data_IF_293445111222
#
_entry.id   IF_293445111222
#
_cell.length_a   1.000
_cell.length_b   1.000
_cell.length_c   1.000
_cell.angle_alpha   90.00
_cell.angle_beta   90.00
_cell.angle_gamma   90.00
#
_symmetry.space_group_name_H-M   'P 1'
#
loop_
_entity.id
_entity.type
_entity.pdbx_description
1 polymer ?
#
# COMPACT_ATOMS: atom_id res chain seq x y z
N UNK A 1 -50.04 44.47 46.46
CA UNK A 1 -49.71 43.07 46.97
C UNK A 1 -48.91 41.57 46.67
N UNK A 2 -47.73 41.86 47.52
CA UNK A 2 -46.74 40.65 47.81
C UNK A 2 -46.00 40.00 46.47
N UNK A 3 -45.27 40.42 45.86
CA UNK A 3 -44.18 40.17 45.27
C UNK A 3 -43.30 38.95 45.79
N UNK A 4 -43.49 37.82 44.43
CA UNK A 4 -42.82 36.61 44.92
C UNK A 4 -41.48 36.34 43.94
N UNK A 5 -40.80 36.86 44.20
CA UNK A 5 -39.47 36.48 43.26
C UNK A 5 -39.19 34.77 43.45
N UNK A 6 -39.18 34.65 42.32
CA UNK A 6 -38.59 32.94 42.42
C UNK A 6 -36.72 33.29 41.95
N UNK A 7 -36.06 32.45 42.77
CA UNK A 7 -34.97 32.35 42.80
C UNK A 7 -34.30 30.88 41.86
N UNK A 8 -34.01 31.51 41.31
CA UNK A 8 -33.36 30.25 40.09
C UNK A 8 -31.86 29.92 40.33
N UNK A 9 -31.43 29.27 40.82
CA UNK A 9 -30.06 28.45 41.62
C UNK A 9 -29.75 27.69 40.19
N UNK A 10 -28.83 28.31 39.47
CA UNK A 10 -27.97 27.93 38.59
C UNK A 10 -27.23 26.61 38.98
N UNK A 11 -27.43 25.61 38.69
CA UNK A 11 -26.77 23.94 38.57
C UNK A 11 -25.54 24.10 37.63
N UNK A 12 -24.37 24.32 38.47
CA UNK A 12 -23.33 24.58 38.07
C UNK A 12 -22.54 22.68 37.54
N UNK A 13 -22.13 22.32 36.10
CA UNK A 13 -22.17 21.44 35.68
C UNK A 13 -20.99 21.42 35.97
N UNK A 14 -20.31 20.38 36.49
CA UNK A 14 -18.38 20.29 36.24
C UNK A 14 -18.45 19.67 35.61
N UNK A 15 -17.41 20.93 35.09
CA UNK A 15 -16.21 20.79 33.27
C UNK A 15 -15.63 19.69 34.26
N UNK A 16 -15.22 18.77 33.33
CA UNK A 16 -14.38 18.16 33.08
C UNK A 16 -12.85 18.27 32.42
N UNK A 17 -12.36 19.15 33.44
CA UNK A 17 -10.39 19.22 32.75
C UNK A 17 -10.21 18.15 32.87
N UNK A 18 -10.03 17.67 31.47
CA UNK A 18 -8.67 17.13 31.31
C UNK A 18 -7.34 17.58 31.68
N UNK A 19 -6.56 17.17 32.54
CA UNK A 19 -5.60 17.60 33.32
C UNK A 19 -4.10 17.00 32.31
N UNK A 20 -4.05 16.99 30.78
CA UNK A 20 -2.65 16.61 30.30
C UNK A 20 -1.82 16.49 31.56
N UNK A 21 -1.56 15.56 32.94
CA UNK A 21 -0.43 15.99 33.29
C UNK A 21 0.67 14.65 32.36
N UNK A 22 1.55 15.54 31.33
CA UNK A 22 2.67 14.90 31.03
C UNK A 22 3.69 14.86 31.66
N UNK A 23 3.78 14.43 32.28
CA UNK A 23 5.17 14.75 33.09
C UNK A 23 6.55 14.52 32.60
N UNK A 24 6.87 15.79 32.40
CA UNK A 24 8.26 16.33 31.13
C UNK A 24 9.33 15.37 32.37
N UNK A 25 9.35 14.54 32.36
CA UNK A 25 10.76 14.34 33.11
C UNK A 25 11.84 14.13 31.70
N UNK A 26 12.30 15.75 31.56
CA UNK A 26 13.27 16.12 30.85
C UNK A 26 14.31 16.30 31.76
N UNK A 27 14.86 14.71 31.80
CA UNK A 27 16.91 15.02 31.73
C UNK A 27 16.73 15.22 30.58
N UNK A 28 17.68 16.42 30.87
CA UNK A 28 18.27 17.19 29.49
C UNK A 28 19.44 16.43 29.70
N UNK A 29 19.71 14.86 28.77
CA UNK A 29 20.71 14.42 28.15
C UNK A 29 21.44 15.46 27.26
N UNK A 30 22.21 16.41 26.95
CA UNK A 30 23.27 17.16 26.30
C UNK A 30 23.58 16.54 25.79
N UNK A 31 22.48 16.11 24.19
CA UNK A 31 22.61 15.60 22.89
C UNK A 31 23.71 16.14 22.59
N UNK A 32 25.35 15.90 22.40
CA UNK A 32 26.48 16.91 22.14
C UNK A 32 25.70 16.12 20.29
N UNK A 33 25.31 17.35 19.51
CA UNK A 33 25.14 16.97 18.24
C UNK A 33 26.48 17.37 17.43
N UNK A 34 26.70 16.11 16.76
CA UNK A 34 28.13 15.91 16.26
C UNK A 34 27.65 15.88 14.56
N UNK A 35 27.65 17.36 14.15
CA UNK A 35 27.55 17.46 12.68
C UNK A 35 28.77 16.90 11.74
N UNK A 36 28.37 15.87 10.68
CA UNK A 36 29.40 15.39 9.86
C UNK A 36 28.55 14.94 8.85
N UNK A 37 28.67 14.65 7.57
CA UNK A 37 28.73 14.77 6.72
C UNK A 37 28.12 13.30 6.57
N UNK A 38 26.83 13.14 5.66
CA UNK A 38 25.96 12.35 5.38
C UNK A 38 24.81 12.43 4.13
N UNK A 39 24.52 10.86 4.09
CA UNK A 39 23.65 10.50 3.01
C UNK A 39 22.37 10.37 3.24
N UNK A 40 21.43 11.10 3.26
CA UNK A 40 20.20 11.04 3.53
C UNK A 40 19.37 9.60 2.96
N UNK A 41 19.65 9.05 2.02
CA UNK A 41 19.53 7.89 1.61
C UNK A 41 20.15 6.55 2.15
N UNK A 42 21.01 6.78 2.93
CA UNK A 42 21.81 5.46 3.35
C UNK A 42 21.66 6.14 4.87
N UNK A 43 21.64 6.57 5.67
CA UNK A 43 21.79 6.93 6.86
C UNK A 43 20.99 6.67 7.87
N UNK A 44 21.41 5.53 8.93
CA UNK A 44 19.98 5.35 9.86
C UNK A 44 19.49 6.13 10.59
N UNK A 45 18.40 5.73 11.55
CA UNK A 45 17.12 6.60 12.08
C UNK A 45 18.19 6.76 13.20
N UNK A 46 19.11 6.42 13.62
CA UNK A 46 19.83 6.55 14.84
C UNK A 46 21.36 7.92 14.20
N UNK A 47 21.83 7.16 12.89
CA UNK A 47 22.95 8.59 13.04
C UNK A 47 22.00 9.51 12.69
N UNK A 48 21.11 9.82 11.69
CA UNK A 48 20.05 10.71 11.74
C UNK A 48 19.86 11.24 13.05
N UNK A 49 19.23 10.98 14.16
CA UNK A 49 18.66 11.65 15.40
C UNK A 49 20.43 11.92 16.09
N UNK A 50 21.47 11.40 16.25
CA UNK A 50 22.62 11.93 16.36
C UNK A 50 23.31 13.18 15.58
N UNK A 51 22.68 13.96 14.31
CA UNK A 51 23.08 15.02 13.75
C UNK A 51 22.22 16.27 14.07
N UNK A 52 21.26 15.74 15.53
CA UNK A 52 20.28 16.65 15.59
C UNK A 52 18.88 16.73 15.15
N UNK A 53 18.71 16.03 14.22
CA UNK A 53 17.12 15.24 13.42
C UNK A 53 16.32 14.61 14.34
N UNK A 54 15.52 15.35 15.10
CA UNK A 54 14.43 15.13 15.50
C UNK A 54 13.80 13.45 15.55
N UNK A 55 13.99 12.15 16.33
CA UNK A 55 13.37 10.89 16.03
C UNK A 55 12.29 10.51 14.97
N UNK A 56 11.08 11.63 15.36
CA UNK A 56 9.99 11.75 14.87
C UNK A 56 10.18 11.92 12.97
N UNK A 57 10.84 12.89 12.82
CA UNK A 57 11.28 13.39 11.49
C UNK A 57 12.21 11.84 10.85
N UNK A 58 13.45 11.47 11.43
CA UNK A 58 14.29 10.40 10.64
C UNK A 58 13.65 9.25 10.60
N UNK A 59 12.35 9.20 11.09
CA UNK A 59 11.20 7.84 10.93
C UNK A 59 10.91 8.33 9.85
N UNK A 60 10.30 9.74 9.55
CA UNK A 60 9.82 9.94 8.31
C UNK A 60 11.18 9.92 6.92
N UNK A 61 11.94 10.10 7.36
CA UNK A 61 12.67 9.96 5.82
C UNK A 61 12.94 8.53 5.68
N UNK A 62 13.38 7.61 6.67
CA UNK A 62 13.29 6.20 6.65
C UNK A 62 11.72 5.90 5.98
N UNK A 63 10.76 6.03 6.83
CA UNK A 63 9.35 5.82 5.53
C UNK A 63 9.43 6.09 4.34
N UNK A 64 10.08 7.42 3.98
CA UNK A 64 9.79 7.95 2.43
C UNK A 64 10.89 6.69 1.80
N UNK A 65 11.92 6.57 2.38
CA UNK A 65 13.32 5.58 1.85
C UNK A 65 12.17 4.08 1.18
N UNK A 66 11.60 3.57 2.32
CA UNK A 66 11.18 2.70 2.31
C UNK A 66 10.24 2.70 1.12
N UNK A 67 9.29 3.64 1.40
CA UNK A 67 8.34 3.75 -0.02
C UNK A 67 8.83 4.16 -1.58
N UNK A 68 10.06 3.99 -1.53
CA UNK A 68 10.47 3.83 -2.71
C UNK A 68 11.41 5.44 -3.24
N UNK A 69 11.40 5.86 -1.85
CA UNK A 69 11.43 7.80 -2.34
C UNK A 69 12.95 7.47 -2.39
N UNK A 70 13.82 8.44 -3.37
CA UNK A 70 15.21 8.54 -3.33
C UNK A 70 15.09 10.34 -3.32
N UNK A 71 15.95 10.69 -2.19
CA UNK A 71 16.73 12.32 -2.74
C UNK A 71 17.79 12.26 -3.45
N UNK A 72 17.02 12.90 -4.64
CA UNK A 72 18.70 13.10 -5.61
C UNK A 72 19.69 14.44 -5.54
N UNK A 73 18.69 15.52 -4.35
CA UNK A 73 19.94 16.50 -4.24
C UNK A 73 18.99 17.15 -2.67
N UNK A 74 20.14 17.90 -2.56
CA UNK A 74 20.10 18.43 -1.17
C UNK A 74 18.62 19.15 -0.65
N UNK A 75 17.91 19.62 -1.52
CA UNK A 75 16.50 20.25 -1.54
C UNK A 75 15.83 19.32 -1.17
N UNK A 76 16.05 18.11 -1.92
CA UNK A 76 15.05 16.68 -1.88
C UNK A 76 14.78 16.76 -0.48
N UNK A 77 15.36 16.71 1.06
CA UNK A 77 15.07 16.74 2.26
C UNK A 77 14.05 17.30 2.18
N UNK A 78 13.57 18.64 2.12
CA UNK A 78 12.72 19.50 2.63
C UNK A 78 11.38 18.98 1.93
N UNK A 79 10.89 17.62 1.23
CA UNK A 79 9.91 17.40 0.68
C UNK A 79 9.52 16.33 1.60
N UNK A 80 10.21 15.82 2.59
CA UNK A 80 9.09 15.49 4.09
C UNK A 80 8.90 16.40 4.44
N UNK A 81 7.30 15.60 4.80
CA UNK A 81 5.91 17.05 5.71
C UNK A 81 6.44 16.72 6.83
N UNK A 82 6.54 18.48 7.36
CA UNK A 82 7.22 18.97 8.89
C UNK A 82 8.81 19.12 8.97
N UNK A 83 9.63 18.92 7.78
CA UNK A 83 10.92 19.25 7.78
C UNK A 83 10.97 20.95 8.16
N UNK A 84 11.55 21.18 9.09
CA UNK A 84 11.63 22.19 9.35
C UNK A 84 13.20 23.42 8.62
N UNK A 85 12.48 24.53 7.83
CA UNK A 85 13.67 25.28 7.00
C UNK A 85 15.12 25.62 7.74
N UNK A 86 14.56 25.72 9.07
CA UNK A 86 16.22 26.40 10.10
C UNK A 86 16.93 25.10 10.45
N UNK A 87 16.53 24.02 10.65
CA UNK A 87 17.22 22.43 10.51
C UNK A 87 17.63 21.94 9.05
N UNK A 88 17.10 22.45 8.44
CA UNK A 88 17.47 22.20 6.61
C UNK A 88 18.68 23.06 6.57
N UNK A 89 18.67 24.14 6.46
CA UNK A 89 19.96 25.55 6.47
C UNK A 89 20.99 24.94 7.69
N UNK A 90 20.73 24.40 8.46
CA UNK A 90 22.11 23.68 9.35
C UNK A 90 22.36 22.83 9.07
N UNK A 91 21.80 21.85 8.16
CA UNK A 91 22.18 20.02 7.58
C UNK A 91 22.72 20.12 6.05
N UNK A 92 22.59 21.77 5.67
CA UNK A 92 22.65 21.43 3.92
C UNK A 92 24.43 21.62 3.64
N UNK A 93 24.77 22.08 4.47
CA UNK A 93 25.89 21.84 3.90
C UNK A 93 26.82 20.44 4.10
N UNK A 94 26.01 19.52 5.17
CA UNK A 94 26.69 18.04 5.87
C UNK A 94 25.68 17.02 4.70
N UNK A 95 24.85 17.57 4.10
CA UNK A 95 24.21 16.92 3.14
C UNK A 95 24.81 16.23 2.15
N UNK A 96 25.42 14.90 1.91
CA UNK A 96 26.62 14.65 0.83
C UNK A 96 25.46 13.18 0.19
N UNK A 97 24.96 13.95 -1.06
CA UNK A 97 24.23 13.03 -1.95
C UNK A 97 25.22 12.59 -3.05
N UNK A 98 25.88 11.22 -3.15
CA UNK A 98 26.99 10.39 -3.99
C UNK A 98 26.36 11.30 -5.50
N UNK A 99 26.62 12.26 -6.05
CA UNK A 99 26.18 12.50 -7.33
C UNK A 99 26.89 10.93 -8.31
N UNK A 100 25.88 10.35 -8.33
CA UNK A 100 26.14 9.55 -9.58
C UNK A 100 26.51 10.68 -10.93
N UNK A 101 27.82 10.59 -11.29
CA UNK A 101 28.23 11.66 -12.05
C UNK A 101 27.11 12.36 -12.59
N UNK A 102 27.23 13.52 -12.59
CA UNK A 102 26.27 14.25 -13.64
C UNK A 102 26.65 14.46 -15.23
N UNK A 103 26.55 13.41 -15.85
CA UNK A 103 26.78 13.16 -17.31
C UNK A 103 26.74 14.81 -17.33
N UNK A 104 27.11 15.44 -18.34
CA UNK A 104 27.20 16.63 -18.56
C UNK A 104 26.36 16.86 -19.50
N UNK A 105 24.95 17.44 -19.31
CA UNK A 105 23.82 17.25 -20.23
C UNK A 105 23.83 17.76 -21.51
N UNK A 106 25.06 18.45 -21.82
CA UNK A 106 25.08 18.90 -23.26
C UNK A 106 26.43 18.60 -23.64
N UNK A 107 27.09 17.11 -23.65
CA UNK A 107 28.05 16.22 -24.19
C UNK A 107 27.30 15.07 -24.76
N UNK A 108 26.06 14.67 -24.17
CA UNK A 108 25.61 13.45 -24.50
C UNK A 108 24.05 13.74 -24.94
N UNK A 109 23.43 14.78 -25.49
CA UNK A 109 22.82 14.76 -27.02
C UNK A 109 22.29 13.90 -27.95
N UNK A 110 23.36 12.93 -27.85
CA UNK A 110 23.65 11.65 -29.40
C UNK A 110 23.23 10.33 -28.65
N UNK A 111 23.42 10.11 -27.15
CA UNK A 111 22.97 8.50 -26.75
C UNK A 111 21.39 9.07 -26.44
N UNK A 112 20.14 8.58 -27.19
CA UNK A 112 19.19 8.12 -26.94
C UNK A 112 18.80 8.18 -25.82
N UNK A 113 17.38 8.97 -25.43
CA UNK A 113 16.53 8.81 -24.68
C UNK A 113 16.19 7.29 -25.15
N UNK A 114 16.49 6.50 -24.75
CA UNK A 114 15.73 5.22 -24.95
C UNK A 114 14.60 5.15 -23.45
N UNK A 115 13.74 5.61 -23.97
CA UNK A 115 12.32 5.31 -23.02
C UNK A 115 12.95 3.63 -22.74
N UNK A 116 12.64 3.39 -21.08
CA UNK A 116 13.04 1.92 -20.59
C UNK A 116 12.03 1.13 -21.79
N UNK A 117 12.65 0.36 -22.45
CA UNK A 117 12.17 -0.38 -23.44
C UNK A 117 11.23 -1.41 -22.26
N UNK A 118 10.00 -1.26 -22.17
CA UNK A 118 9.29 -1.81 -21.71
C UNK A 118 8.97 -3.27 -22.18
N UNK A 119 9.55 -4.11 -21.97
CA UNK A 119 9.48 -5.67 -23.04
C UNK A 119 8.13 -6.05 -21.95
N UNK A 120 7.10 -7.13 -23.53
CA UNK A 120 6.26 -7.34 -22.75
C UNK A 120 6.53 -8.59 -21.42
N UNK A 121 5.89 -8.71 -20.33
CA UNK A 121 5.81 -9.42 -19.21
C UNK A 121 4.96 -10.24 -18.26
N UNK A 122 4.77 -10.87 -17.80
CA UNK A 122 3.45 -12.07 -17.17
C UNK A 122 2.78 -11.20 -16.06
N UNK A 123 1.71 -11.12 -15.88
CA UNK A 123 1.06 -10.18 -15.01
C UNK A 123 1.11 -10.73 -13.43
N UNK A 124 1.00 -12.23 -13.58
CA UNK A 124 1.19 -12.93 -12.72
C UNK A 124 2.62 -13.47 -11.82
N UNK A 125 3.45 -12.70 -12.65
CA UNK A 125 5.00 -13.16 -11.93
C UNK A 125 5.15 -11.71 -12.16
N UNK A 126 4.23 -10.29 -12.13
CA UNK A 126 5.28 -8.57 -12.39
C UNK A 126 5.43 -8.60 -10.40
N UNK A 127 6.54 -7.94 -10.13
CA UNK A 127 6.99 -7.28 -8.91
C UNK A 127 6.38 -6.01 -9.39
N UNK A 128 6.40 -5.06 -7.79
CA UNK A 128 6.11 -3.85 -7.69
C UNK A 128 7.42 -3.10 -9.11
N UNK A 129 8.80 -3.62 -8.92
CA UNK A 129 9.90 -2.88 -9.50
C UNK A 129 9.51 -3.20 -11.12
N UNK A 130 8.67 -3.71 -11.79
CA UNK A 130 8.51 -3.92 -13.49
C UNK A 130 6.85 -3.18 -13.43
N UNK A 131 5.97 -3.23 -12.35
CA UNK A 131 4.91 -2.57 -12.39
C UNK A 131 4.97 -0.78 -12.63
N UNK A 132 5.94 -0.31 -11.45
CA UNK A 132 6.25 1.15 -11.77
C UNK A 132 6.98 1.85 -12.81
N UNK A 133 7.26 0.88 -13.90
CA UNK A 133 7.84 1.42 -14.66
C UNK A 133 6.58 1.74 -15.99
N UNK A 134 5.46 1.17 -15.91
CA UNK A 134 4.43 1.88 -16.32
C UNK A 134 4.02 3.16 -16.23
N UNK A 135 3.69 3.94 -17.50
CA UNK A 135 3.34 5.22 -17.26
C UNK A 135 1.58 5.22 -16.16
N UNK A 136 1.79 6.04 -14.63
CA UNK A 136 0.62 6.10 -14.61
C UNK A 136 0.37 4.96 -13.05
N UNK A 137 1.23 4.37 -12.95
CA UNK A 137 1.53 2.94 -11.84
C UNK A 137 2.60 3.57 -10.68
N UNK A 138 2.66 3.86 -9.91
CA UNK A 138 3.35 4.18 -8.40
C UNK A 138 3.02 3.32 -7.41
N UNK A 139 4.14 2.96 -6.54
CA UNK A 139 4.04 2.29 -5.77
C UNK A 139 3.06 1.94 -4.79
N UNK A 140 1.88 2.98 -4.65
CA UNK A 140 0.96 2.77 -4.27
C UNK A 140 0.17 1.80 -4.95
N UNK A 141 -0.01 1.99 -6.02
CA UNK A 141 -1.24 1.21 -7.17
C UNK A 141 -0.07 -0.25 -7.64
N UNK A 142 1.06 -0.23 -7.65
CA UNK A 142 1.92 -1.69 -7.90
C UNK A 142 1.61 -2.56 -6.33
N UNK A 143 1.73 -2.01 -5.39
CA UNK A 143 1.35 -2.78 -4.66
C UNK A 143 -0.11 -3.58 -4.45
N UNK A 144 -1.02 -2.41 -4.52
CA UNK A 144 -2.71 -2.87 -4.89
C UNK A 144 -2.81 -4.04 -5.61
N UNK A 145 -2.41 -4.12 -7.03
CA UNK A 145 -2.54 -4.93 -8.41
C UNK A 145 -1.76 -6.38 -7.85
N UNK A 146 -0.90 -5.78 -6.84
CA UNK A 146 -0.31 -7.70 -6.59
C UNK A 146 -0.77 -8.08 -5.17
N UNK A 147 -1.34 -7.40 -4.41
CA UNK A 147 -2.10 -7.53 -3.17
C UNK A 147 -3.50 -8.03 -3.79
N UNK A 148 -4.18 -7.59 -4.85
CA UNK A 148 -5.63 -8.28 -5.55
C UNK A 148 -4.97 -9.38 -6.16
N UNK A 149 -3.62 -9.60 -6.90
CA UNK A 149 -3.61 -10.75 -7.30
C UNK A 149 -3.75 -11.70 -6.71
N UNK A 150 -2.73 -11.74 -5.64
CA UNK A 150 -2.39 -12.33 -4.30
C UNK A 150 -3.46 -13.08 -3.24
N UNK A 151 -4.58 -11.83 -3.74
CA UNK A 151 -6.30 -12.82 -2.92
C UNK A 151 -6.93 -13.41 -3.61
N UNK A 152 -6.70 -12.98 -5.19
CA UNK A 152 -7.15 -14.14 -6.28
C UNK A 152 -6.94 -15.10 -6.60
N UNK A 153 -5.40 -15.79 -5.54
CA UNK A 153 -4.78 -16.73 -6.30
C UNK A 153 -4.24 -16.38 -7.60
N UNK A 154 -4.18 -15.44 -8.53
CA UNK A 154 -3.64 -15.21 -9.48
C UNK A 154 -4.94 -14.81 -10.85
N UNK A 155 -4.50 -13.84 -11.05
CA UNK A 155 -5.60 -13.12 -12.62
C UNK A 155 -5.27 -14.72 -13.53
N UNK A 156 -6.60 -14.14 -13.63
CA UNK A 156 -6.90 -15.73 -14.68
C UNK A 156 -7.49 -14.63 -16.19
N UNK A 157 -7.72 -13.27 -16.28
CA UNK A 157 -7.91 -12.87 -16.98
C UNK A 157 -7.47 -11.33 -16.72
N UNK A 158 -6.89 -10.24 -18.08
CA UNK A 158 -5.85 -8.77 -17.43
C UNK A 158 -7.10 -7.91 -17.13
N UNK A 159 -8.41 -8.26 -17.55
CA UNK A 159 -10.09 -7.49 -17.16
C UNK A 159 -10.01 -7.26 -15.98
N UNK A 160 -9.22 -8.33 -15.00
CA UNK A 160 -9.77 -8.35 -13.33
C UNK A 160 -8.90 -7.35 -12.75
N UNK A 161 -8.00 -7.03 -13.75
CA UNK A 161 -7.53 -4.88 -13.08
C UNK A 161 -8.21 -4.20 -13.08
N UNK A 162 -10.07 -4.01 -14.05
CA UNK A 162 -10.73 -3.07 -13.85
C UNK A 162 -11.14 -3.24 -12.22
N UNK A 163 -11.18 -4.56 -11.52
CA UNK A 163 -12.02 -4.61 -10.21
C UNK A 163 -10.85 -4.24 -9.50
N UNK A 164 -9.18 -3.69 -9.57
CA UNK A 164 -8.51 -2.91 -8.50
C UNK A 164 -8.93 -1.48 -8.32
N UNK A 165 -8.88 -1.39 -6.73
CA UNK A 165 -9.51 -0.31 -6.42
C UNK A 165 -8.47 0.93 -6.55
N UNK A 166 -9.01 1.93 -7.18
CA UNK A 166 -8.16 3.19 -7.49
C UNK A 166 -7.20 2.85 -8.76
N UNK A 167 -7.39 1.70 -9.76
CA UNK A 167 -6.79 1.80 -11.49
C UNK A 167 -7.54 2.50 -12.40
N UNK A 168 -7.08 3.41 -12.85
CA UNK A 168 -8.00 3.86 -13.93
C UNK A 168 -7.86 3.16 -15.16
N UNK A 169 -8.92 3.04 -16.25
CA UNK A 169 -9.10 2.39 -17.03
C UNK A 169 -7.89 2.84 -17.84
N UNK A 170 -7.35 3.92 -17.99
CA UNK A 170 -6.51 4.60 -19.29
C UNK A 170 -5.11 3.67 -18.88
N UNK A 171 -4.78 3.80 -17.76
CA UNK A 171 -3.43 3.26 -16.36
C UNK A 171 -3.68 1.33 -16.86
N UNK A 172 -4.97 0.64 -16.80
CA UNK A 172 -5.32 -0.29 -17.36
C UNK A 172 -5.20 -0.61 -19.12
N UNK A 173 -5.43 0.36 -19.64
CA UNK A 173 -5.25 0.40 -21.37
C UNK A 173 -3.42 0.33 -21.48
N UNK A 174 -2.66 1.03 -20.72
CA UNK A 174 -1.50 1.43 -20.45
C UNK A 174 -0.36 -0.30 -20.05
N UNK A 175 -1.30 -0.89 -19.36
CA UNK A 175 -0.91 -2.40 -18.48
C UNK A 175 -0.94 -3.49 -20.06
N UNK A 176 -2.30 -3.36 -20.28
CA UNK A 176 -2.99 -4.31 -21.62
C UNK A 176 -1.77 -4.53 -22.70
N UNK A 177 -1.11 -3.09 -23.04
CA UNK A 177 0.10 -3.29 -23.98
C UNK A 177 1.19 -4.12 -24.09
N UNK A 178 1.46 -4.18 -22.47
CA UNK A 178 2.85 -5.29 -22.37
C UNK A 178 2.63 -6.09 -21.36
N UNK A 179 1.36 -6.33 -20.70
CA UNK A 179 1.12 -7.56 -19.98
C UNK A 179 0.38 -8.73 -20.63
N UNK A 180 0.94 -9.74 -20.79
CA UNK A 180 0.73 -11.23 -20.97
C UNK A 180 0.20 -12.01 -19.63
N UNK A 181 -0.75 -13.33 -20.07
CA UNK A 181 -1.11 -14.27 -18.79
C UNK A 181 -0.82 -15.52 -19.74
N UNK A 182 0.73 -15.69 -19.58
CA UNK A 182 1.23 -17.01 -20.67
C UNK A 182 0.56 -18.35 -19.95
N UNK A 183 0.40 -18.58 -18.84
CA UNK A 183 -0.20 -19.87 -18.31
C UNK A 183 -1.28 -19.07 -16.96
N UNK A 184 -2.19 -18.80 -17.05
CA UNK A 184 -3.29 -18.55 -15.68
C UNK A 184 -3.04 -19.67 -15.22
N UNK A 185 -2.37 -19.31 -14.20
CA UNK A 185 -2.35 -21.07 -13.33
C UNK A 185 -2.55 -19.72 -11.54
N UNK A 186 -3.78 -19.98 -11.72
CA UNK A 186 -4.49 -19.88 -10.56
C UNK A 186 -4.27 -20.80 -9.44
N UNK A 187 -4.65 -20.26 -8.10
CA UNK A 187 -4.40 -21.31 -7.07
C UNK A 187 -5.93 -21.97 -7.17
N UNK A 188 -5.86 -22.90 -6.92
CA UNK A 188 -7.39 -23.99 -6.94
C UNK A 188 -8.31 -24.11 -5.39
N UNK A 189 -9.16 -23.90 -5.48
CA UNK A 189 -9.86 -24.47 -4.28
C UNK A 189 -10.84 -25.34 -4.35
N UNK A 190 -10.30 -26.89 -4.36
CA UNK A 190 -11.10 -27.96 -4.24
C UNK A 190 -12.64 -27.75 -2.86
N UNK A 191 -13.45 -28.13 -4.06
CA UNK A 191 -14.99 -27.69 -4.05
C UNK A 191 -15.56 -28.63 -2.70
N UNK A 192 -14.76 -29.63 -2.82
CA UNK A 192 -15.23 -31.10 -2.01
C UNK A 192 -14.72 -31.50 -1.05
N UNK A 193 -13.37 -30.85 -0.87
CA UNK A 193 -12.15 -31.02 0.48
C UNK A 193 -11.62 -29.61 1.49
N UNK A 194 -12.26 -28.68 0.81
CA UNK A 194 -11.79 -26.95 1.13
C UNK A 194 -12.14 -27.12 2.77
N UNK A 195 -11.82 -26.52 3.28
CA UNK A 195 -12.53 -26.01 5.08
C UNK A 195 -12.64 -24.37 4.40
N UNK A 196 -13.75 -24.18 5.34
CA UNK A 196 -14.29 -23.05 5.76
C UNK A 196 -13.28 -21.67 4.97
N UNK A 197 -11.85 -21.81 6.26
CA UNK A 197 -11.08 -20.71 5.82
C UNK A 197 -10.55 -20.82 4.77
N UNK A 198 -10.15 -22.17 3.90
CA UNK A 198 -9.81 -22.07 2.65
C UNK A 198 -10.37 -21.91 1.45
N UNK A 199 -11.58 -21.68 2.08
CA UNK A 199 -13.08 -21.03 0.62
C UNK A 199 -13.16 -19.97 0.88
N UNK A 200 -11.95 -19.16 1.12
CA UNK A 200 -12.19 -17.52 1.24
C UNK A 200 -11.53 -16.92 -0.15
N UNK A 201 -12.45 -16.43 -0.91
CA UNK A 201 -12.16 -15.76 -2.50
C UNK A 201 -12.53 -14.39 -2.20
N UNK A 202 -12.21 -13.21 -2.99
CA UNK A 202 -12.76 -11.90 -3.25
C UNK A 202 -13.98 -12.03 -3.85
N UNK A 203 -14.43 -13.22 -4.90
CA UNK A 203 -15.77 -13.23 -5.31
C UNK A 203 -16.45 -14.16 -4.67
N UNK A 204 -16.45 -14.71 -3.33
CA UNK A 204 -17.33 -15.24 -2.62
C UNK A 204 -17.27 -15.01 -1.04
N UNK A 205 -18.81 -14.14 -0.93
CA UNK A 205 -18.92 -13.89 0.22
C UNK A 205 -18.74 -15.00 1.04
N UNK A 206 -18.73 -14.76 2.35
CA UNK A 206 -18.27 -15.84 3.55
C UNK A 206 -19.53 -16.99 3.44
N UNK A 207 -20.83 -15.91 3.82
CA UNK A 207 -22.30 -16.87 3.47
C UNK A 207 -22.48 -18.00 2.34
N UNK A 208 -22.14 -17.48 1.31
CA UNK A 208 -21.95 -18.13 0.07
C UNK A 208 -20.97 -19.55 -0.01
N UNK A 209 -19.83 -19.02 0.67
CA UNK A 209 -18.91 -20.26 0.93
C UNK A 209 -19.21 -21.26 1.70
N UNK A 210 -20.10 -20.83 3.06
CA UNK A 210 -20.59 -21.37 4.16
C UNK A 210 -22.14 -22.05 3.38
N UNK A 211 -22.69 -21.71 2.78
CA UNK A 211 -23.62 -22.21 1.92
C UNK A 211 -23.09 -23.57 0.61
N UNK A 212 -22.23 -23.16 -0.04
CA UNK A 212 -21.49 -24.33 -0.72
C UNK A 212 -21.22 -25.40 0.28
N UNK A 213 -20.37 -25.49 1.04
CA UNK A 213 -19.93 -26.22 2.63
C UNK A 213 -21.10 -27.22 3.06
N UNK A 214 -22.36 -26.81 3.37
CA UNK A 214 -23.63 -26.58 3.81
C UNK A 214 -24.29 -28.02 3.02
N UNK A 215 -23.79 -27.48 1.70
CA UNK A 215 -24.57 -28.22 0.50
C UNK A 215 -23.78 -29.15 0.52
N UNK A 216 -22.85 -29.46 0.43
CA UNK A 216 -22.00 -30.80 -0.14
C UNK A 216 -22.10 -31.25 1.28
N UNK A 217 -22.14 -31.11 2.73
CA UNK A 217 -22.08 -31.77 4.17
C UNK A 217 -23.64 -32.71 4.07
N UNK A 218 -24.94 -32.02 3.11
CA UNK A 218 -26.64 -32.69 3.30
C UNK A 218 -26.23 -33.37 1.97
N UNK A 219 -25.85 -33.41 0.67
CA UNK A 219 -25.96 -33.90 -0.43
C UNK A 219 -24.82 -34.86 -1.10
N UNK A 220 -24.00 -35.19 -0.11
CA UNK A 220 -22.80 -35.30 -1.03
C UNK A 220 -21.51 -34.72 -1.47
N UNK A 221 -20.36 -35.27 -2.39
CA UNK A 221 -19.77 -34.40 -3.18
C UNK A 221 -20.33 -34.08 -4.45
N UNK A 222 -19.94 -32.90 -5.31
CA UNK A 222 -20.06 -32.75 -6.07
C UNK A 222 -19.61 -33.30 -7.53
N UNK A 223 -19.83 -33.34 -7.97
CA UNK A 223 -19.56 -34.69 -9.15
C UNK A 223 -19.44 -34.08 -10.46
N UNK A 224 -19.85 -32.55 -10.57
CA UNK A 224 -19.11 -31.84 -11.83
C UNK A 224 -19.53 -30.25 -10.91
N UNK A 225 -18.49 -29.37 -11.53
CA UNK A 225 -18.65 -27.48 -11.13
C UNK A 225 -20.22 -27.35 -11.40
N UNK A 226 -21.16 -27.43 -12.29
CA UNK A 226 -22.70 -27.44 -12.39
C UNK A 226 -23.44 -27.64 -11.41
N UNK A 227 -23.39 -28.79 -10.46
CA UNK A 227 -23.84 -29.00 -9.70
C UNK A 227 -23.73 -27.81 -8.31
N UNK A 228 -23.08 -26.68 -8.24
CA UNK A 228 -22.50 -25.42 -7.24
C UNK A 228 -23.81 -25.03 -7.73
N UNK A 229 -24.18 -24.94 -8.95
CA UNK A 229 -25.72 -23.80 -8.89
C UNK A 229 -27.06 -24.66 -8.17
N UNK A 230 -27.01 -25.49 -7.82
CA UNK A 230 -27.69 -26.06 -7.03
C UNK A 230 -28.12 -25.46 -5.67
N UNK A 231 -26.57 -24.94 -4.76
CA UNK A 231 -26.90 -23.76 -4.08
C UNK A 231 -27.52 -22.14 -4.25
N UNK A 232 -29.04 -22.20 -4.27
CA UNK A 232 -29.44 -20.90 -4.45
C UNK A 232 -29.25 -19.76 -4.03
N UNK A 233 -27.88 -19.99 -3.19
CA UNK A 233 -27.62 -18.41 -2.75
C UNK A 233 -25.58 -18.01 -3.47
N UNK A 234 -25.47 -18.70 -4.49
CA UNK A 234 -24.64 -18.59 -5.68
C UNK A 234 -25.38 -18.59 -6.92
N UNK A 235 -25.11 -17.17 -7.30
CA UNK A 235 -26.22 -16.66 -8.73
C UNK A 235 -24.47 -17.28 -9.91
N UNK A 236 -25.61 -17.08 -11.16
CA UNK A 236 -24.72 -17.36 -12.20
C UNK A 236 -23.53 -16.55 -12.91
N UNK A 237 -23.89 -15.01 -12.25
CA UNK A 237 -22.64 -14.62 -12.76
C UNK A 237 -21.44 -14.50 -11.40
N UNK A 238 -21.50 -14.91 -10.59
CA UNK A 238 -20.69 -15.50 -9.30
C UNK A 238 -20.35 -16.84 -9.42
N UNK A 239 -21.06 -17.89 -10.01
CA UNK A 239 -20.18 -18.95 -10.38
C UNK A 239 -19.51 -18.91 -11.56
N UNK A 240 -19.63 -18.02 -12.58
CA UNK A 240 -18.71 -17.79 -13.76
C UNK A 240 -17.27 -17.22 -13.15
N UNK A 241 -17.38 -16.08 -12.62
CA UNK A 241 -16.25 -16.13 -11.49
C UNK A 241 -15.15 -16.14 -10.90
N UNK A 242 -16.04 -17.32 -10.35
CA UNK A 242 -15.38 -18.02 -9.60
C UNK A 242 -14.72 -19.69 -9.91
N UNK A 243 -15.27 -19.98 -11.06
CA UNK A 243 -15.12 -20.82 -12.09
C UNK A 243 -13.85 -21.45 -12.04
N UNK A 244 -13.17 -20.46 -12.66
CA UNK A 244 -11.54 -20.62 -12.69
C UNK A 244 -10.58 -20.54 -12.01
N UNK A 245 -11.39 -20.58 -10.47
CA UNK A 245 -10.46 -20.99 -9.43
C UNK A 245 -10.61 -22.06 -8.81
N UNK A 246 -11.73 -22.89 -9.38
CA UNK A 246 -11.96 -24.09 -8.28
C UNK A 246 -11.46 -25.36 -9.15
N UNK A 247 -11.27 -26.34 -8.21
CA UNK A 247 -11.24 -27.78 -8.55
C UNK A 247 -12.32 -28.83 -7.64
N UNK A 248 -12.33 -29.53 -8.17
CA UNK A 248 -13.61 -31.38 -8.11
C UNK A 248 -12.54 -31.82 -7.17
#
# INVERSE_FOLDING_TARGET
MKTILAHLELVDKPQKSYSNSFKNEHSEVIKVIQLHDFNPNESSVDALSALGIPLWLAKRIEKYRNSGGIFRKKADVKKIYGFPEELYLQLEPYITIPQSEAIDNNKLKVITQTKPVITSFDLNHADTTTLIKLKGIGSKLSQRIIKYRDMLGGFYAIDQLYEVYGLDSAVIQEVKKYATLKNPSTIKININESSFEQFRHPYLKPYIAKAIINYRNQHGKFESFKDLLAVKLLDEKTFQKILPYLTL
#
